data_IF_738587859607
#
_entry.id   IF_738587859607
#
_cell.length_a   1.000
_cell.length_b   1.000
_cell.length_c   1.000
_cell.angle_alpha   90.00
_cell.angle_beta   90.00
_cell.angle_gamma   90.00
#
_symmetry.space_group_name_H-M   'P 1'
#
loop_
_entity.id
_entity.type
_entity.pdbx_description
1 polymer ?
#
# COMPACT_ATOMS: atom_id res chain seq x y z
N UNK A 1 26.68 22.06 8.88
CA UNK A 1 25.97 20.85 9.34
C UNK A 1 25.57 20.18 8.22
N UNK A 2 25.83 18.87 7.78
CA UNK A 2 25.38 18.46 6.34
C UNK A 2 23.90 17.53 7.34
N UNK A 3 22.99 17.78 7.39
CA UNK A 3 22.32 16.45 7.81
C UNK A 3 22.00 15.62 6.81
N UNK A 4 23.00 14.64 7.55
CA UNK A 4 22.43 13.27 6.95
C UNK A 4 21.84 12.26 7.21
N UNK A 5 20.71 12.73 5.87
CA UNK A 5 19.40 11.76 6.00
C UNK A 5 19.77 10.22 6.14
N UNK A 6 18.50 9.88 7.18
CA UNK A 6 18.55 8.08 7.61
C UNK A 6 17.31 7.55 6.63
N UNK A 7 17.76 6.25 5.92
CA UNK A 7 16.21 6.12 5.45
C UNK A 7 15.30 5.01 6.55
N UNK A 8 14.08 5.32 6.59
CA UNK A 8 13.12 5.10 7.49
C UNK A 8 13.16 3.51 7.37
N UNK A 9 13.32 2.68 6.62
CA UNK A 9 13.33 1.37 6.85
C UNK A 9 14.62 0.92 7.00
N UNK A 10 15.84 1.07 6.63
CA UNK A 10 16.95 0.59 7.13
C UNK A 10 17.88 1.17 8.26
N UNK A 11 17.60 2.69 8.34
CA UNK A 11 18.12 3.35 9.39
C UNK A 11 19.75 3.70 9.23
N UNK A 12 20.28 3.54 7.73
CA UNK A 12 21.39 4.04 7.27
C UNK A 12 21.34 5.23 6.38
N UNK A 13 22.71 6.05 6.75
CA UNK A 13 22.81 6.98 5.53
C UNK A 13 22.27 6.89 3.90
N UNK A 14 21.76 7.89 3.82
CA UNK A 14 21.69 7.38 1.92
C UNK A 14 22.62 8.11 1.25
N UNK A 15 23.43 7.42 0.27
CA UNK A 15 24.69 7.61 -0.04
C UNK A 15 24.38 8.10 -1.50
N UNK A 16 22.65 8.12 -1.71
CA UNK A 16 22.51 8.15 -3.28
C UNK A 16 21.18 9.18 -3.10
N UNK A 17 20.25 9.06 -4.20
CA UNK A 17 19.21 9.69 -4.51
C UNK A 17 18.18 9.62 -3.22
N UNK A 18 17.50 10.54 -2.73
CA UNK A 18 16.46 10.39 -1.81
C UNK A 18 15.32 10.09 -2.58
N UNK A 19 14.71 8.64 -1.87
CA UNK A 19 13.12 8.75 -2.64
C UNK A 19 11.76 8.72 -1.21
N UNK A 20 11.30 9.03 -1.63
CA UNK A 20 10.11 9.69 -0.76
C UNK A 20 8.59 8.95 -1.36
N UNK A 21 7.90 8.09 -0.54
CA UNK A 21 7.11 7.51 -0.61
C UNK A 21 5.46 8.06 -1.15
N UNK A 22 5.19 7.80 -2.17
CA UNK A 22 3.69 8.42 -2.37
C UNK A 22 2.44 7.73 -1.53
N UNK A 23 2.10 8.98 -1.10
CA UNK A 23 0.65 8.12 0.38
C UNK A 23 -0.57 8.74 -0.72
N UNK A 24 -0.72 9.49 -1.17
CA UNK A 24 -2.07 10.20 -1.85
C UNK A 24 -1.45 10.69 -3.40
N UNK A 25 -2.44 10.45 -4.66
CA UNK A 25 -1.84 11.11 -5.82
C UNK A 25 -3.29 12.04 -6.18
N UNK A 26 -3.22 13.20 -5.77
CA UNK A 26 -4.82 14.17 -6.31
C UNK A 26 -4.00 15.62 -7.29
N UNK A 27 -5.16 15.79 -8.36
CA UNK A 27 -4.79 16.55 -9.51
C UNK A 27 -3.22 16.42 -10.30
N UNK A 28 -3.03 15.35 -10.59
CA UNK A 28 -1.63 15.51 -10.88
C UNK A 28 -0.62 15.28 -9.98
N UNK A 29 -0.46 15.73 -8.87
CA UNK A 29 0.44 16.01 -7.98
C UNK A 29 0.85 14.45 -6.82
N UNK A 30 1.62 14.11 -6.72
CA UNK A 30 2.22 13.15 -5.54
C UNK A 30 2.31 14.10 -4.45
N UNK A 31 1.37 13.26 -3.27
CA UNK A 31 1.98 13.70 -1.96
C UNK A 31 2.91 12.51 -0.84
N UNK A 32 4.16 13.04 -0.76
CA UNK A 32 5.01 12.72 -0.67
C UNK A 32 5.16 11.97 1.16
N UNK A 33 5.82 11.10 1.68
CA UNK A 33 6.13 10.68 3.13
C UNK A 33 7.31 9.91 3.32
N UNK A 34 8.10 10.58 4.20
CA UNK A 34 9.76 10.01 4.94
C UNK A 34 10.43 9.84 3.50
N UNK A 35 11.36 9.55 3.95
CA UNK A 35 13.00 9.44 3.38
C UNK A 35 13.17 7.92 3.13
N UNK A 36 13.43 7.29 1.93
CA UNK A 36 14.02 6.14 1.67
C UNK A 36 15.26 6.14 1.15
N UNK A 37 16.34 4.95 0.76
CA UNK A 37 17.30 4.67 -0.09
C UNK A 37 16.63 4.26 -1.20
N UNK A 38 15.99 3.01 -1.26
CA UNK A 38 15.03 2.70 -2.71
C UNK A 38 14.25 2.33 -2.37
N UNK A 39 13.57 1.59 -3.34
CA UNK A 39 11.82 1.54 -3.31
C UNK A 39 11.41 0.03 -2.93
N UNK A 40 12.38 -0.57 -2.49
CA UNK A 40 12.33 -1.91 -2.01
C UNK A 40 12.05 -1.90 -0.77
N UNK A 41 12.93 -0.55 0.16
CA UNK A 41 12.62 -0.47 1.57
C UNK A 41 11.75 0.34 1.41
N UNK A 42 10.95 1.33 0.85
CA UNK A 42 9.55 1.38 0.94
C UNK A 42 8.63 0.64 0.78
N UNK A 43 8.47 -0.44 -0.35
CA UNK A 43 7.33 -1.41 0.20
C UNK A 43 7.74 -2.30 1.19
N UNK A 44 8.71 -2.38 1.85
CA UNK A 44 8.53 -3.48 3.05
C UNK A 44 8.65 -2.50 4.35
N UNK A 45 8.65 -1.22 3.72
CA UNK A 45 8.56 0.14 5.02
C UNK A 45 6.66 0.00 5.05
N UNK A 46 6.53 0.19 3.88
CA UNK A 46 4.12 0.17 3.66
C UNK A 46 3.94 -0.85 4.19
N UNK A 47 4.69 -2.54 4.22
CA UNK A 47 4.30 -3.30 4.67
C UNK A 47 3.96 -3.43 6.18
N UNK A 48 5.32 -2.78 6.76
CA UNK A 48 5.30 -2.77 7.90
C UNK A 48 4.27 -1.78 8.88
N UNK A 49 3.54 -0.82 8.29
CA UNK A 49 2.85 0.28 8.85
C UNK A 49 1.47 -0.94 8.90
N UNK A 50 1.11 -1.74 8.00
CA UNK A 50 0.06 -2.75 8.00
C UNK A 50 -1.61 -1.70 8.66
N UNK A 51 -1.55 -0.99 7.82
CA UNK A 51 -2.94 0.03 7.47
C UNK A 51 -4.10 -0.95 6.68
N UNK A 52 -5.24 -0.03 6.77
CA UNK A 52 -5.87 -0.04 5.42
C UNK A 52 -5.71 0.75 3.91
N UNK A 53 -4.58 1.42 4.07
CA UNK A 53 -3.96 1.54 3.24
C UNK A 53 -2.50 1.04 2.12
N UNK A 54 -2.38 0.03 2.64
CA UNK A 54 -1.09 -0.98 2.17
C UNK A 54 -1.41 -0.74 0.85
N UNK A 55 -2.24 -1.41 0.22
CA UNK A 55 -2.69 -1.67 -0.97
C UNK A 55 -2.66 -0.54 -2.33
N UNK A 56 -3.14 0.35 -1.47
CA UNK A 56 -3.15 1.68 -2.31
C UNK A 56 -1.64 2.51 -2.50
N UNK A 57 -0.69 2.06 -1.58
CA UNK A 57 0.10 2.78 -1.53
C UNK A 57 1.00 1.84 -2.45
N UNK A 58 1.03 0.73 -2.07
CA UNK A 58 1.66 -0.49 -3.47
C UNK A 58 1.49 0.09 -4.52
N UNK A 59 0.60 0.23 -5.30
CA UNK A 59 -0.03 0.74 -6.58
C UNK A 59 0.53 2.10 -6.97
N UNK A 60 0.26 3.04 -5.94
CA UNK A 60 1.22 4.82 -6.32
C UNK A 60 2.95 4.00 -6.11
N UNK A 61 3.12 3.28 -5.16
CA UNK A 61 4.95 3.01 -5.31
C UNK A 61 5.32 2.23 -6.70
N UNK A 62 4.18 1.54 -7.77
CA UNK A 62 5.05 0.53 -8.28
C UNK A 62 4.50 1.48 -9.72
N UNK A 63 3.36 2.11 -9.61
CA UNK A 63 3.14 3.41 -10.67
C UNK A 63 4.51 4.79 -10.70
N UNK A 64 5.04 5.10 -9.26
CA UNK A 64 6.16 6.11 -9.64
C UNK A 64 7.48 5.13 -9.84
N UNK A 65 7.85 4.00 -9.55
CA UNK A 65 8.76 3.05 -10.01
C UNK A 65 8.50 2.84 -11.80
N UNK A 66 7.47 2.73 -12.39
CA UNK A 66 7.47 2.91 -13.91
C UNK A 66 7.32 4.01 -14.47
N UNK A 67 7.14 5.33 -13.85
CA UNK A 67 7.24 6.55 -14.50
C UNK A 67 9.32 6.74 -13.98
N UNK A 68 9.44 6.30 -13.40
CA UNK A 68 11.06 6.03 -13.23
C UNK A 68 12.18 5.60 -13.90
N UNK A 69 11.63 3.99 -13.86
CA UNK A 69 12.54 2.77 -14.35
C UNK A 69 12.17 1.95 -15.45
N UNK A 70 10.98 3.02 -15.66
CA UNK A 70 10.16 2.54 -17.06
C UNK A 70 9.75 0.20 -16.31
N UNK A 71 9.87 0.21 -15.46
CA UNK A 71 10.11 -1.20 -14.83
C UNK A 71 8.80 -0.87 -14.04
N UNK A 72 8.01 -2.47 -13.64
CA UNK A 72 6.88 -2.58 -12.96
C UNK A 72 7.60 -3.49 -12.05
N UNK A 73 8.47 -4.02 -12.14
CA UNK A 73 9.00 -5.24 -10.92
C UNK A 73 10.01 -4.30 -10.07
N UNK A 74 9.42 -4.29 -8.38
CA UNK A 74 9.94 -4.09 -7.62
C UNK A 74 9.89 -5.39 -6.53
N UNK A 75 11.22 -5.75 -6.11
CA UNK A 75 11.30 -6.17 -5.12
C UNK A 75 11.08 -5.94 -3.66
N UNK A 76 10.61 -6.86 -2.37
CA UNK A 76 10.61 -6.36 -1.15
C UNK A 76 12.41 -5.95 -0.03
N UNK A 77 12.61 -5.31 0.17
CA UNK A 77 13.91 -5.35 0.91
C UNK A 77 13.73 -6.07 2.03
N UNK A 78 14.23 -6.74 2.89
CA UNK A 78 14.90 -7.68 4.12
C UNK A 78 13.94 -6.83 5.46
N UNK A 79 13.72 -7.44 6.17
CA UNK A 79 13.41 -6.89 7.48
C UNK A 79 14.28 -6.00 7.86
N UNK A 80 14.27 -4.70 8.54
CA UNK A 80 15.03 -4.41 9.44
C UNK A 80 15.83 -5.42 10.58
N UNK A 81 15.15 -6.08 10.61
CA UNK A 81 16.05 -6.78 11.82
C UNK A 81 16.74 -7.47 11.55
N UNK A 82 17.15 -8.14 10.18
CA UNK A 82 18.23 -8.67 9.44
C UNK A 82 19.52 -8.03 9.59
N UNK A 83 19.43 -6.87 9.85
CA UNK A 83 20.84 -5.58 10.22
C UNK A 83 21.64 -6.19 11.31
N UNK A 84 23.01 -6.16 11.08
CA UNK A 84 23.70 -6.22 12.30
C UNK A 84 23.35 -5.06 13.81
N UNK A 85 23.21 -3.96 13.18
CA UNK A 85 22.56 -3.50 14.04
C UNK A 85 21.57 -3.27 15.27
N UNK A 86 20.71 -4.02 14.03
CA UNK A 86 19.40 -4.94 15.29
C UNK A 86 19.39 -6.21 16.02
N UNK A 87 21.00 -6.65 15.46
CA UNK A 87 21.09 -7.79 16.36
C UNK A 87 20.67 -8.94 14.82
N UNK A 88 20.95 -9.08 13.42
CA UNK A 88 20.75 -8.89 12.67
C UNK A 88 22.43 -10.07 11.81
N UNK A 89 21.93 -10.88 10.67
CA UNK A 89 23.44 -11.54 9.97
C UNK A 89 24.21 -10.96 9.39
N UNK A 90 23.17 -9.56 8.47
CA UNK A 90 23.66 -9.07 7.34
C UNK A 90 24.34 -7.63 7.54
N UNK A 91 25.86 -7.31 7.10
CA UNK A 91 25.74 -6.10 6.94
C UNK A 91 24.83 -4.77 6.34
N UNK A 92 25.27 -3.45 6.39
CA UNK A 92 24.41 -2.53 5.72
C UNK A 92 24.84 -3.05 3.96
N UNK A 93 26.16 -3.20 3.70
CA UNK A 93 26.30 -3.28 2.12
C UNK A 93 25.69 -4.69 1.48
N UNK A 94 25.64 -5.56 2.59
CA UNK A 94 24.72 -7.06 1.86
C UNK A 94 23.48 -7.22 1.95
N UNK A 95 23.10 -5.91 2.77
CA UNK A 95 21.40 -5.85 2.58
C UNK A 95 21.54 -4.89 1.64
N UNK A 96 21.79 -4.27 0.78
CA UNK A 96 22.10 -3.54 -0.47
C UNK A 96 22.08 -4.56 -1.35
N UNK A 97 23.02 -5.00 -1.61
CA UNK A 97 23.35 -5.67 -2.75
C UNK A 97 22.32 -6.51 -3.69
N UNK A 98 21.48 -6.73 -2.05
CA UNK A 98 20.68 -8.14 -2.92
C UNK A 98 19.32 -7.45 -3.50
N UNK A 99 19.14 -5.72 -3.51
CA UNK A 99 18.16 -5.05 -4.19
C UNK A 99 18.52 -3.49 -4.87
N UNK A 100 19.86 -3.86 -5.56
CA UNK A 100 20.08 -2.16 -5.48
C UNK A 100 20.02 -2.05 -7.00
N UNK A 101 18.93 -0.94 -7.63
CA UNK A 101 19.49 0.44 -8.61
C UNK A 101 17.81 0.92 -8.52
N UNK A 102 18.07 1.94 -7.61
CA UNK A 102 17.17 3.45 -7.37
C UNK A 102 17.56 4.24 -8.32
N UNK A 103 16.88 4.96 -9.38
CA UNK A 103 16.90 5.53 -10.50
C UNK A 103 16.76 7.10 -9.84
N UNK A 104 17.63 8.14 -10.98
CA UNK A 104 17.04 9.46 -10.26
C UNK A 104 16.06 10.29 -10.27
N UNK A 105 15.61 10.47 -8.83
CA UNK A 105 14.06 11.15 -8.66
C UNK A 105 14.84 12.97 -8.82
N UNK A 106 14.28 13.26 -10.16
CA UNK A 106 14.53 15.30 -10.12
C UNK A 106 13.08 15.67 -9.31
N UNK A 107 13.71 15.75 -8.34
CA UNK A 107 12.12 15.88 -7.14
C UNK A 107 11.74 17.38 -7.58
N UNK A 108 10.33 17.64 -8.40
CA UNK A 108 10.26 18.72 -9.04
C UNK A 108 8.65 18.77 -8.69
N UNK A 109 8.31 18.53 -7.42
CA UNK A 109 7.17 19.29 -6.47
C UNK A 109 7.70 19.38 -5.30
N UNK A 110 7.20 20.71 -4.50
CA UNK A 110 7.09 21.14 -3.51
C UNK A 110 6.40 20.30 -2.91
N UNK A 111 6.97 20.03 -1.55
CA UNK A 111 6.15 19.21 -0.38
C UNK A 111 5.24 20.25 -0.06
N UNK A 112 3.46 20.11 -0.62
CA UNK A 112 2.49 20.65 0.61
C UNK A 112 3.10 19.57 1.95
N UNK A 113 3.93 20.19 2.98
CA UNK A 113 3.75 19.59 4.70
C UNK A 113 2.89 19.86 4.79
N UNK A 114 1.58 19.05 5.14
CA UNK A 114 0.96 19.55 6.23
C UNK A 114 1.51 19.23 7.31
N UNK A 115 1.93 19.92 7.38
CA UNK A 115 1.75 20.34 9.78
C UNK A 115 0.43 19.73 9.86
N UNK A 116 0.49 18.33 10.76
CA UNK A 116 -0.77 18.23 11.27
C UNK A 116 -0.70 19.24 12.62
N UNK A 117 -1.34 20.14 12.11
CA UNK A 117 -1.96 21.38 13.23
C UNK A 117 -2.96 20.69 14.48
N UNK A 118 -1.52 20.55 15.12
CA UNK A 118 -2.33 19.84 16.50
C UNK A 118 -3.42 20.64 16.94
N UNK A 119 -4.84 19.68 16.94
CA UNK A 119 -5.92 19.85 17.38
C UNK A 119 -6.23 21.49 17.80
N UNK A 120 -6.73 22.83 17.46
CA UNK A 120 -7.46 23.51 17.37
C UNK A 120 -8.84 22.68 18.50
N UNK A 121 -8.91 22.75 19.80
CA UNK A 121 -10.31 22.49 20.12
C UNK A 121 -11.45 23.10 19.68
N UNK A 122 -12.57 21.99 19.05
CA UNK A 122 -13.68 22.18 19.06
C UNK A 122 -14.37 23.16 19.96
N UNK A 123 -14.71 24.31 18.51
CA UNK A 123 -15.67 26.08 19.07
C UNK A 123 -16.42 25.90 17.24
N UNK A 124 -16.78 24.97 16.54
CA UNK A 124 -17.74 25.26 15.97
C UNK A 124 -19.49 24.80 16.26
N UNK A 125 -19.68 26.10 16.89
CA UNK A 125 -21.13 26.67 17.18
C UNK A 125 -21.69 26.62 16.08
N UNK A 126 -21.65 25.55 15.04
CA UNK A 126 -22.68 25.33 13.35
C UNK A 126 -23.46 24.58 13.59
N UNK A 127 -24.84 25.47 14.18
CA UNK A 127 -26.48 24.83 13.74
C UNK A 127 -26.01 23.14 13.47
N UNK A 128 -26.71 22.09 13.96
CA UNK A 128 -27.09 21.26 13.80
C UNK A 128 -28.46 20.94 13.67
N UNK A 129 -28.64 20.89 12.18
CA UNK A 129 -30.05 20.75 11.72
C UNK A 129 -29.95 19.55 12.21
N UNK A 130 -31.03 19.53 12.92
CA UNK A 130 -31.96 18.61 13.30
C UNK A 130 -32.46 17.28 12.38
N UNK A 131 -31.33 16.23 12.42
CA UNK A 131 -31.67 14.98 11.43
C UNK A 131 -32.96 14.73 12.13
N UNK A 132 -33.93 14.20 11.15
CA UNK A 132 -35.72 13.80 11.38
C UNK A 132 -34.90 12.06 10.18
N UNK A 133 -34.72 11.04 11.83
CA UNK A 133 -35.02 10.06 10.80
C UNK A 133 -35.83 9.39 9.95
N UNK A 134 -35.56 9.65 8.24
CA UNK A 134 -36.25 8.66 7.54
C UNK A 134 -36.60 6.97 8.14
N UNK A 135 -37.45 6.40 8.26
CA UNK A 135 -38.28 4.77 8.71
C UNK A 135 -37.64 4.27 7.42
N UNK A 136 -36.33 3.92 7.49
CA UNK A 136 -35.63 3.62 6.24
C UNK A 136 -37.22 1.98 6.17
N UNK A 137 -37.52 1.14 5.33
CA UNK A 137 -38.06 0.38 5.13
C UNK A 137 -37.16 -0.59 4.65
N UNK A 138 -36.61 -1.83 5.74
CA UNK A 138 -35.86 -2.30 5.68
C UNK A 138 -36.08 -4.03 4.64
N UNK A 139 -37.08 -3.22 3.49
CA UNK A 139 -36.95 -4.18 2.56
C UNK A 139 -35.99 -5.44 2.49
N UNK A 140 -35.58 -6.65 3.00
CA UNK A 140 -34.26 -7.25 2.29
C UNK A 140 -33.89 -7.41 0.57
N UNK A 141 -33.13 -6.91 0.14
CA UNK A 141 -33.12 -7.70 -1.06
C UNK A 141 -33.02 -8.58 -1.42
N UNK A 142 -34.46 -9.13 -2.18
CA UNK A 142 -34.50 -10.43 -2.66
C UNK A 142 -33.64 -10.40 -3.71
N UNK A 143 -31.85 -10.52 -4.32
CA UNK A 143 -31.48 -11.28 -5.22
C UNK A 143 -32.38 -12.31 -6.58
N UNK A 144 -33.38 -11.90 -6.93
CA UNK A 144 -34.37 -12.74 -7.40
C UNK A 144 -33.39 -12.85 -9.32
N UNK A 145 -33.56 -14.07 -9.70
CA UNK A 145 -32.60 -14.24 -11.05
C UNK A 145 -34.33 -14.28 -12.03
N UNK A 146 -34.78 -13.60 -12.70
CA UNK A 146 -35.92 -13.33 -13.73
C UNK A 146 -35.75 -14.74 -14.37
N UNK A 147 -34.95 -15.28 -15.15
CA UNK A 147 -35.11 -15.99 -15.75
C UNK A 147 -34.61 -17.80 -14.76
N UNK A 148 -34.85 -18.77 -14.73
CA UNK A 148 -34.81 -19.89 -14.25
C UNK A 148 -33.59 -20.45 -14.72
N UNK A 149 -32.67 -21.29 -13.78
CA UNK A 149 -31.66 -21.67 -14.53
C UNK A 149 -32.14 -23.18 -15.58
N UNK A 150 -31.25 -23.73 -16.05
CA UNK A 150 -31.35 -24.83 -16.71
C UNK A 150 -30.60 -26.01 -16.01
N UNK A 151 -31.53 -26.33 -15.13
CA UNK A 151 -30.56 -27.23 -13.96
C UNK A 151 -30.00 -28.70 -14.63
N UNK A 152 -30.31 -28.70 -16.14
CA UNK A 152 -29.61 -30.51 -16.46
C UNK A 152 -28.48 -30.20 -16.68
N UNK A 153 -27.18 -29.85 -16.36
CA UNK A 153 -26.05 -29.61 -16.12
C UNK A 153 -25.41 -29.02 -14.91
N UNK A 154 -26.26 -28.72 -13.94
CA UNK A 154 -25.21 -28.43 -12.83
C UNK A 154 -25.15 -29.13 -11.55
N UNK A 155 -25.21 -30.30 -11.76
CA UNK A 155 -25.64 -31.35 -10.68
C UNK A 155 -24.34 -31.31 -10.20
N UNK A 156 -24.60 -31.77 -8.63
CA UNK A 156 -23.25 -31.16 -7.52
C UNK A 156 -22.29 -32.65 -8.17
N UNK A 157 -22.32 -33.90 -8.22
CA UNK A 157 -21.86 -34.79 -8.88
C UNK A 157 -20.67 -34.75 -10.46
N UNK A 158 -21.20 -33.98 -11.36
CA UNK A 158 -20.79 -33.45 -11.99
C UNK A 158 -19.47 -32.50 -11.95
N UNK A 159 -20.06 -31.29 -10.87
CA UNK A 159 -19.26 -30.23 -10.35
C UNK A 159 -18.09 -30.53 -10.00
N UNK A 160 -18.60 -31.62 -8.92
CA UNK A 160 -17.35 -32.01 -7.95
C UNK A 160 -16.49 -33.34 -8.38
N UNK A 161 -16.57 -33.88 -9.52
CA UNK A 161 -16.13 -35.14 -10.43
C UNK A 161 -16.38 -36.80 -9.47
N UNK A 162 -17.42 -36.65 -9.30
CA UNK A 162 -17.50 -37.70 -8.23
C UNK A 162 -18.37 -38.72 -9.24
N UNK A 163 -17.80 -40.01 -9.28
CA UNK A 163 -18.36 -41.36 -10.67
C UNK A 163 -18.65 -42.24 -9.48
N UNK A 164 -19.91 -42.66 -9.48
CA UNK A 164 -20.42 -44.29 -8.37
C UNK A 164 -19.68 -44.96 -9.66
N UNK A 165 -18.39 -45.92 -8.91
CA UNK A 165 -17.91 -47.18 -9.21
C UNK A 165 -18.85 -48.20 -8.81
N UNK A 166 -19.32 -48.35 -10.19
CA UNK A 166 -20.62 -49.64 -9.96
C UNK A 166 -19.61 -50.83 -9.58
N UNK A 167 -19.54 -50.95 -8.02
CA UNK A 167 -19.29 -52.61 -7.86
C UNK A 167 -20.29 -53.67 -8.89
N UNK A 168 -19.79 -54.48 -9.75
CA UNK A 168 -20.43 -55.71 -9.99
C UNK A 168 -19.78 -56.98 -8.89
#
# INVERSE_FOLDING_TARGET
>A
MTSQLHCYHCCHNINGNILRMPTMYERGKYRYFGYFCSFECMRTYNLELNDSFVHKRFNLISQLNYALNGDTKCYFAPQKRTLLIFGGTKSIDEFRKDFFSAPHMELEFPLEDKEESILESVNDSGVISEYKPKPVVNEPIKLKRVKPLKNSQNTLEQTMGIFKSNYE
#
